data_IF_881514401229
#
_entry.id   IF_881514401229
#
_cell.length_a   1.000
_cell.length_b   1.000
_cell.length_c   1.000
_cell.angle_alpha   90.00
_cell.angle_beta   90.00
_cell.angle_gamma   90.00
#
_symmetry.space_group_name_H-M   'P 1'
#
loop_
_entity.id
_entity.type
_entity.pdbx_description
1 polymer ?
#
# COMPACT_ATOMS: atom_id res chain seq x y z
N UNK A 1 -42.14 -6.01 -43.73
CA UNK A 1 -41.49 -4.40 -43.15
C UNK A 1 -41.61 -4.51 -41.47
N UNK A 2 -40.15 -4.05 -41.28
CA UNK A 2 -39.92 -3.46 -39.91
C UNK A 2 -39.97 -4.44 -38.68
N UNK A 3 -39.05 -5.18 -38.52
CA UNK A 3 -38.79 -5.23 -36.90
C UNK A 3 -37.60 -4.17 -36.89
N UNK A 4 -38.07 -3.02 -36.27
CA UNK A 4 -37.08 -2.22 -35.67
C UNK A 4 -36.27 -2.99 -34.55
N UNK A 5 -35.11 -3.55 -34.20
CA UNK A 5 -34.35 -3.77 -33.56
C UNK A 5 -34.28 -2.63 -32.72
N UNK A 6 -34.39 -3.12 -31.83
CA UNK A 6 -33.92 -2.02 -30.15
C UNK A 6 -32.45 -2.39 -30.58
N UNK A 7 -31.53 -1.80 -30.50
CA UNK A 7 -30.14 -1.79 -30.61
C UNK A 7 -29.86 -1.47 -29.16
N UNK A 8 -29.95 -2.35 -28.54
CA UNK A 8 -29.16 -2.48 -26.83
C UNK A 8 -28.09 -1.95 -27.54
N UNK A 9 -27.04 -0.84 -26.91
CA UNK A 9 -25.70 -0.62 -27.58
C UNK A 9 -24.87 -2.01 -27.06
N UNK A 10 -24.41 -2.72 -27.40
CA UNK A 10 -23.69 -3.88 -27.13
C UNK A 10 -22.83 -3.75 -25.90
N UNK A 11 -22.97 -5.27 -25.29
CA UNK A 11 -21.83 -5.05 -24.80
C UNK A 11 -20.39 -4.65 -25.60
N UNK A 12 -20.55 -3.60 -25.79
CA UNK A 12 -18.66 -2.65 -25.86
C UNK A 12 -17.81 -2.51 -24.85
N UNK A 13 -16.87 -3.74 -24.85
CA UNK A 13 -15.32 -3.37 -24.65
C UNK A 13 -15.57 -2.99 -23.42
N UNK A 14 -15.22 -3.59 -21.94
CA UNK A 14 -14.77 -3.33 -20.77
C UNK A 14 -13.57 -3.48 -20.87
N UNK A 15 -12.81 -2.47 -21.83
CA UNK A 15 -11.23 -2.69 -22.13
C UNK A 15 -10.65 -1.62 -21.00
N UNK A 16 -9.61 -2.94 -20.64
CA UNK A 16 -9.68 -3.03 -19.33
C UNK A 16 -7.46 -2.01 -19.84
N UNK A 17 -7.55 -0.84 -19.91
CA UNK A 17 -6.17 -0.17 -20.14
C UNK A 17 -5.07 0.04 -19.43
N UNK A 18 -3.89 -0.04 -19.96
CA UNK A 18 -2.65 -0.17 -19.12
C UNK A 18 -2.38 1.12 -19.04
N UNK A 19 -2.57 1.48 -17.45
CA UNK A 19 -1.98 3.19 -17.34
C UNK A 19 -0.53 3.10 -15.94
N UNK A 20 0.34 3.18 -16.60
CA UNK A 20 1.40 3.43 -15.74
C UNK A 20 0.94 4.84 -14.41
N UNK A 21 0.48 4.18 -13.40
CA UNK A 21 0.27 4.94 -12.01
C UNK A 21 1.98 5.70 -11.65
N UNK A 22 1.69 7.17 -11.80
CA UNK A 22 3.44 7.57 -11.24
C UNK A 22 3.30 6.51 -9.72
N UNK A 23 4.84 5.92 -9.87
CA UNK A 23 4.98 5.43 -7.90
C UNK A 23 5.18 6.52 -7.10
N UNK A 24 5.47 6.13 -5.95
CA UNK A 24 5.61 7.04 -4.72
C UNK A 24 6.53 7.68 -5.01
N UNK A 25 7.35 7.15 -5.34
CA UNK A 25 8.67 7.57 -5.73
C UNK A 25 9.85 8.14 -4.76
N UNK A 26 10.89 8.93 -4.98
CA UNK A 26 12.11 8.83 -3.89
C UNK A 26 11.43 10.08 -2.78
N UNK A 27 10.57 10.60 -2.96
CA UNK A 27 9.93 11.72 -1.89
C UNK A 27 9.30 10.64 -0.96
N UNK A 28 8.99 9.66 -0.83
CA UNK A 28 8.38 9.15 0.38
C UNK A 28 9.65 8.65 1.37
N UNK A 29 10.70 8.68 1.17
CA UNK A 29 11.85 8.48 1.31
C UNK A 29 12.67 9.10 2.59
N UNK A 30 12.05 10.60 2.43
CA UNK A 30 11.81 11.60 3.19
C UNK A 30 12.13 11.16 4.55
N UNK A 31 10.86 10.43 5.40
CA UNK A 31 11.19 10.23 6.87
C UNK A 31 12.17 9.03 6.84
N UNK A 32 12.08 8.03 6.18
CA UNK A 32 13.12 7.46 6.20
C UNK A 32 15.17 7.71 5.98
N UNK A 33 15.31 8.58 5.57
CA UNK A 33 16.41 9.69 5.80
C UNK A 33 16.62 10.17 7.40
N UNK A 34 15.33 11.22 7.56
CA UNK A 34 15.05 11.69 9.02
C UNK A 34 15.06 10.32 10.30
N UNK A 35 15.00 9.27 9.91
CA UNK A 35 14.81 8.38 11.05
C UNK A 35 16.43 7.78 11.65
N UNK A 36 17.63 8.24 10.45
CA UNK A 36 18.72 8.08 11.00
C UNK A 36 19.36 8.72 12.20
N UNK A 37 18.33 10.01 12.50
CA UNK A 37 19.18 10.89 13.41
C UNK A 37 18.72 10.83 14.94
N UNK A 38 17.77 10.35 14.94
CA UNK A 38 17.26 9.47 16.43
C UNK A 38 18.12 8.17 16.44
N UNK A 39 17.86 7.26 15.51
CA UNK A 39 18.82 6.15 15.16
C UNK A 39 20.18 5.94 16.49
N UNK A 40 20.97 6.97 15.23
CA UNK A 40 22.34 7.18 15.59
C UNK A 40 22.53 8.09 16.86
N UNK A 41 21.14 8.86 17.14
CA UNK A 41 21.46 9.42 18.72
C UNK A 41 21.52 8.00 19.64
N UNK A 42 20.27 7.13 19.64
CA UNK A 42 20.35 6.17 20.37
C UNK A 42 21.72 5.20 20.18
N UNK A 43 22.48 5.07 19.60
CA UNK A 43 23.16 4.04 18.97
C UNK A 43 24.63 4.83 20.09
N UNK A 44 24.95 6.35 19.42
CA UNK A 44 25.87 6.78 20.65
C UNK A 44 25.73 6.86 21.86
N UNK A 45 24.45 6.83 22.38
CA UNK A 45 24.49 6.71 24.02
C UNK A 45 24.37 5.53 24.30
N UNK A 46 24.36 3.90 23.76
CA UNK A 46 24.52 2.77 23.91
C UNK A 46 26.11 2.61 24.35
N UNK A 47 26.82 3.47 23.10
CA UNK A 47 28.16 2.90 22.89
C UNK A 47 28.90 3.88 24.53
N UNK A 48 28.43 5.58 24.10
CA UNK A 48 29.34 6.24 25.16
C UNK A 48 28.86 6.48 26.29
N UNK A 49 27.60 5.93 26.78
CA UNK A 49 27.03 6.36 28.19
C UNK A 49 26.58 4.94 28.59
N UNK A 50 26.63 3.86 28.13
CA UNK A 50 25.79 2.52 28.39
C UNK A 50 24.44 2.86 28.32
N UNK A 51 24.04 3.12 27.22
CA UNK A 51 22.44 3.18 27.10
C UNK A 51 21.47 3.91 28.48
N UNK A 52 20.66 3.28 28.36
CA UNK A 52 19.23 3.50 29.58
C UNK A 52 18.13 4.12 28.41
N UNK A 53 16.82 4.24 29.12
CA UNK A 53 15.65 4.83 29.05
C UNK A 53 15.89 5.56 27.61
N UNK A 54 16.41 6.77 27.72
CA UNK A 54 17.04 7.98 26.87
C UNK A 54 17.36 7.06 25.28
N UNK A 55 18.37 6.40 25.36
CA UNK A 55 18.76 5.66 24.08
C UNK A 55 17.57 4.54 23.59
N UNK A 56 17.39 4.01 24.49
CA UNK A 56 15.90 3.26 24.18
C UNK A 56 14.85 4.26 23.42
N UNK A 57 14.34 5.13 23.46
CA UNK A 57 13.70 5.96 23.46
C UNK A 57 14.06 6.57 21.79
N UNK A 58 15.39 6.79 21.99
CA UNK A 58 16.12 6.91 20.74
C UNK A 58 15.70 5.93 19.79
N UNK A 59 16.24 4.78 19.95
CA UNK A 59 15.85 3.77 19.12
C UNK A 59 14.17 3.84 18.23
N UNK A 60 13.73 3.57 19.37
CA UNK A 60 12.15 3.26 19.07
C UNK A 60 11.67 4.44 18.31
N UNK A 61 12.04 5.65 18.83
CA UNK A 61 11.49 6.48 17.72
C UNK A 61 12.12 6.61 16.23
N UNK A 62 13.03 6.32 16.10
CA UNK A 62 13.89 6.20 14.66
C UNK A 62 12.95 5.38 14.07
N UNK A 63 12.89 3.69 14.95
CA UNK A 63 12.11 2.86 14.40
C UNK A 63 10.87 3.20 13.66
N UNK A 64 10.11 4.17 14.66
CA UNK A 64 8.72 4.35 14.05
C UNK A 64 8.96 5.72 13.11
N UNK A 65 9.72 6.38 13.34
CA UNK A 65 9.95 7.39 11.78
C UNK A 65 10.23 6.98 10.56
N UNK A 66 11.07 5.67 10.45
CA UNK A 66 11.32 4.74 9.29
C UNK A 66 9.62 4.01 8.84
N UNK A 67 8.99 3.43 9.66
CA UNK A 67 8.02 2.96 9.71
C UNK A 67 6.97 4.03 8.85
N UNK A 68 7.10 5.24 8.55
CA UNK A 68 5.85 6.23 8.18
C UNK A 68 6.42 6.52 6.69
N UNK A 69 7.54 6.11 6.02
CA UNK A 69 8.14 6.10 4.42
C UNK A 69 7.41 4.71 4.09
N UNK A 70 7.58 3.43 4.73
CA UNK A 70 6.77 2.58 4.10
C UNK A 70 5.38 2.94 4.17
N UNK A 71 4.29 3.47 5.63
CA UNK A 71 3.27 3.75 5.24
C UNK A 71 2.90 4.74 3.84
N UNK A 72 3.57 5.61 3.72
CA UNK A 72 3.20 6.41 2.48
C UNK A 72 3.60 5.86 1.33
N UNK A 73 4.70 4.61 1.36
CA UNK A 73 4.57 3.54 0.04
C UNK A 73 3.57 2.63 -0.18
N UNK A 74 2.92 2.00 0.89
CA UNK A 74 1.65 1.25 1.20
C UNK A 74 0.26 1.91 0.97
N UNK A 75 -0.11 3.09 1.39
CA UNK A 75 -0.75 3.99 0.80
C UNK A 75 -1.00 4.17 -0.49
N UNK A 76 0.48 4.39 -1.18
CA UNK A 76 0.43 5.00 -2.64
C UNK A 76 0.22 3.69 -3.52
N UNK A 77 0.96 2.21 -3.33
CA UNK A 77 0.46 0.97 -3.79
C UNK A 77 -0.25 -0.42 -3.04
N UNK A 78 -1.42 -0.39 -2.30
CA UNK A 78 -2.04 -0.99 -1.74
C UNK A 78 -1.65 -2.22 -2.33
N UNK A 79 -1.47 -3.39 -1.19
CA UNK A 79 -1.75 -4.75 -1.92
C UNK A 79 0.07 -5.28 -1.93
N UNK A 80 0.75 -4.44 -2.02
CA UNK A 80 2.46 -4.38 -2.53
C UNK A 80 3.47 -5.06 -0.99
N UNK A 81 2.46 -4.95 -0.18
CA UNK A 81 3.11 -5.22 0.96
C UNK A 81 2.47 -6.09 1.59
N UNK A 82 3.16 -7.04 2.51
CA UNK A 82 2.65 -8.26 3.50
C UNK A 82 2.15 -7.32 4.60
N UNK A 83 1.02 -7.52 5.45
CA UNK A 83 0.60 -6.49 6.13
C UNK A 83 1.42 -7.44 7.64
N UNK A 84 1.96 -8.69 7.70
CA UNK A 84 3.27 -8.80 8.82
C UNK A 84 4.37 -8.24 8.56
N UNK A 85 4.67 -7.86 7.55
CA UNK A 85 6.39 -6.96 7.53
C UNK A 85 5.94 -5.44 8.04
N UNK A 86 3.96 -4.75 7.69
CA UNK A 86 4.43 -3.39 8.85
C UNK A 86 4.67 -4.01 10.11
N UNK A 87 3.88 -4.82 10.88
CA UNK A 87 3.92 -5.49 11.94
C UNK A 87 5.36 -5.78 12.97
N UNK A 88 6.51 -5.74 12.12
CA UNK A 88 7.73 -5.83 12.29
C UNK A 88 8.49 -4.56 13.31
N UNK A 89 8.59 -3.50 13.13
CA UNK A 89 8.84 -2.22 13.23
C UNK A 89 7.91 -1.98 15.01
N UNK A 90 6.18 -1.94 14.84
CA UNK A 90 5.70 -1.66 16.28
C UNK A 90 6.53 -2.44 17.25
N UNK A 91 6.40 -4.01 16.97
CA UNK A 91 6.82 -5.57 17.52
C UNK A 91 8.30 -4.77 17.83
N UNK A 92 9.85 -4.90 17.15
CA UNK A 92 10.58 -3.97 17.35
C UNK A 92 11.09 -3.10 18.03
N UNK A 93 10.09 -1.76 18.17
CA UNK A 93 10.35 -1.03 19.31
C UNK A 93 10.00 -1.05 20.30
N UNK A 94 8.58 -1.79 20.23
CA UNK A 94 8.15 -2.63 21.81
C UNK A 94 9.20 -3.28 22.53
N UNK A 95 9.51 -4.30 21.94
CA UNK A 95 10.66 -4.86 22.56
C UNK A 95 11.79 -3.55 23.05
N UNK A 96 12.19 -2.80 22.62
CA UNK A 96 13.05 -2.00 22.88
C UNK A 96 12.89 -1.70 24.13
N UNK A 97 11.54 -1.02 24.54
CA UNK A 97 11.51 -0.59 25.83
C UNK A 97 11.04 -2.22 27.14
N UNK A 98 11.66 -2.90 26.77
CA UNK A 98 11.83 -4.12 27.38
C UNK A 98 13.38 -4.07 28.32
N UNK A 99 14.11 -3.02 27.60
CA UNK A 99 15.20 -2.74 27.90
C UNK A 99 16.30 -4.02 28.09
N UNK A 100 16.07 -4.70 26.75
CA UNK A 100 17.39 -5.53 26.75
C UNK A 100 18.77 -5.13 26.55
N UNK A 101 19.75 -6.42 26.65
CA UNK A 101 21.12 -6.36 26.64
C UNK A 101 21.53 -5.20 25.43
N UNK A 102 22.27 -3.61 25.75
CA UNK A 102 22.56 -3.03 24.70
C UNK A 102 23.19 -3.04 23.31
N UNK A 103 23.74 -4.56 23.64
CA UNK A 103 24.05 -4.62 22.14
C UNK A 103 23.18 -5.82 21.41
N UNK A 104 21.77 -6.34 22.00
CA UNK A 104 20.54 -6.84 21.48
C UNK A 104 19.57 -5.70 20.87
N UNK A 105 19.74 -4.65 21.42
CA UNK A 105 18.80 -3.15 20.88
C UNK A 105 19.40 -2.55 20.44
N UNK A 106 21.05 -2.63 20.13
CA UNK A 106 21.56 -2.12 18.79
C UNK A 106 21.17 -2.98 17.64
N UNK A 107 21.21 -4.10 17.67
CA UNK A 107 21.16 -5.19 16.34
C UNK A 107 19.55 -5.61 16.05
N UNK A 108 18.89 -5.39 17.22
CA UNK A 108 17.35 -4.92 17.01
C UNK A 108 17.23 -3.72 15.77
N UNK A 109 17.38 -2.77 16.51
CA UNK A 109 17.57 -1.01 15.67
C UNK A 109 18.04 -1.69 14.10
N UNK A 110 18.91 -2.20 14.31
CA UNK A 110 19.67 -1.78 12.53
C UNK A 110 18.64 -2.48 11.99
N UNK A 111 18.42 -3.81 12.19
CA UNK A 111 17.48 -5.39 11.58
C UNK A 111 16.39 -4.13 11.04
N UNK A 112 15.61 -4.03 12.84
CA UNK A 112 13.75 -3.34 11.76
C UNK A 112 13.95 -2.25 11.01
N UNK A 113 15.33 -1.14 11.29
CA UNK A 113 15.60 -0.24 10.17
C UNK A 113 15.70 -0.84 8.78
N UNK A 114 16.62 -1.52 8.84
CA UNK A 114 17.22 -2.08 7.62
C UNK A 114 15.97 -2.74 6.65
N UNK A 115 14.85 -3.59 7.25
CA UNK A 115 13.91 -4.10 6.76
C UNK A 115 13.04 -3.19 6.28
N UNK A 116 12.67 -1.94 6.94
CA UNK A 116 12.04 -0.46 6.97
C UNK A 116 12.61 -0.01 5.30
N UNK A 117 13.98 -0.10 5.67
CA UNK A 117 14.80 0.69 4.17
C UNK A 117 14.72 -0.04 3.00
N UNK A 118 14.66 -1.64 2.99
CA UNK A 118 13.94 -2.42 1.72
C UNK A 118 13.30 -2.14 1.52
N UNK A 119 12.00 -2.24 2.50
CA UNK A 119 10.55 -2.55 1.94
C UNK A 119 10.26 -1.12 1.14
N UNK A 120 10.55 0.03 1.73
CA UNK A 120 10.60 1.28 1.03
C UNK A 120 11.49 1.94 0.15
N UNK A 121 12.23 1.36 -0.10
CA UNK A 121 13.80 1.29 -1.38
C UNK A 121 12.41 0.97 -2.18
N UNK A 122 12.00 -0.49 -2.17
CA UNK A 122 10.93 -1.43 -3.52
C UNK A 122 9.96 -0.60 -3.60
N UNK A 123 9.02 -0.14 -3.11
CA UNK A 123 7.97 0.64 -2.70
C UNK A 123 8.24 1.80 -3.71
N UNK A 124 9.52 3.15 -3.30
CA UNK A 124 9.79 4.17 -4.15
C UNK A 124 10.14 4.13 -5.51
N UNK A 125 10.68 2.52 -5.69
CA UNK A 125 11.16 2.32 -7.51
C UNK A 125 10.31 1.43 -8.07
N UNK A 126 8.83 0.99 -7.87
CA UNK A 126 7.94 0.98 -7.97
C UNK A 126 7.25 1.51 -8.78
N UNK A 127 7.26 1.97 -10.09
CA UNK A 127 6.19 2.42 -10.88
C UNK A 127 5.03 1.37 -11.21
N UNK A 128 3.40 1.57 -10.83
CA UNK A 128 2.52 0.32 -10.65
C UNK A 128 2.18 0.54 -12.61
N UNK A 129 2.06 -0.55 -12.90
CA UNK A 129 1.02 -1.18 -13.83
C UNK A 129 -0.25 -0.63 -13.16
N UNK A 130 -1.39 -0.30 -13.67
CA UNK A 130 -2.32 -0.60 -13.09
C UNK A 130 -3.28 -0.69 -14.58
N UNK A 131 -4.44 -1.66 -14.57
CA UNK A 131 -5.57 -1.46 -15.39
C UNK A 131 -6.75 -0.57 -15.09
N UNK A 132 -7.22 0.38 -16.22
CA UNK A 132 -8.62 1.18 -15.52
C UNK A 132 -9.30 0.75 -16.77
N UNK A 133 -10.48 0.76 -15.98
CA UNK A 133 -11.93 0.85 -16.67
C UNK A 133 -13.04 2.14 -16.41
N UNK A 134 -13.25 2.68 -17.85
CA UNK A 134 -14.37 3.54 -17.51
C UNK A 134 -15.42 2.83 -16.70
N UNK A 135 -16.04 3.56 -15.90
CA UNK A 135 -16.84 3.35 -15.17
C UNK A 135 -18.28 4.34 -14.71
N UNK A 136 -19.30 4.11 -15.43
CA UNK A 136 -20.70 4.91 -14.24
C UNK A 136 -20.94 4.79 -13.54
N UNK A 137 -20.59 5.49 -11.92
CA UNK A 137 -21.42 5.60 -10.84
C UNK A 137 -22.36 5.12 -10.62
N UNK A 138 -23.36 5.14 -11.78
CA UNK A 138 -24.74 4.74 -11.46
C UNK A 138 -25.15 3.71 -11.64
N UNK A 139 -24.20 3.30 -12.33
CA UNK A 139 -24.01 1.36 -12.48
C UNK A 139 -24.00 0.72 -11.62
N UNK A 140 -24.76 0.01 -10.91
CA UNK A 140 -24.38 -1.09 -9.98
C UNK A 140 -23.30 -2.11 -10.40
N UNK A 141 -22.35 -2.76 -9.26
CA UNK A 141 -21.11 -3.53 -10.03
C UNK A 141 -21.95 -4.69 -10.02
N UNK A 142 -21.29 -5.18 -11.10
CA UNK A 142 -21.73 -7.09 -11.53
C UNK A 142 -21.82 -7.98 -10.60
N UNK A 143 -22.13 -8.64 -10.43
CA UNK A 143 -21.52 -10.12 -9.64
C UNK A 143 -20.06 -10.98 -10.67
N UNK A 144 -19.67 -11.23 -9.94
CA UNK A 144 -18.16 -12.04 -10.26
C UNK A 144 -17.89 -13.27 -9.55
N UNK A 145 -17.70 -14.05 -10.08
CA UNK A 145 -17.61 -15.91 -9.39
C UNK A 145 -16.61 -15.36 -8.59
N UNK A 146 -16.38 -15.88 -7.61
CA UNK A 146 -15.27 -15.42 -6.48
C UNK A 146 -14.53 -14.08 -6.10
N UNK A 147 -15.54 -13.25 -6.29
CA UNK A 147 -15.19 -11.70 -5.78
C UNK A 147 -16.03 -11.53 -4.68
N UNK A 148 -15.11 -11.38 -3.27
CA UNK A 148 -15.52 -10.82 -1.99
C UNK A 148 -15.84 -9.39 -2.15
N UNK A 149 -17.45 -9.24 -2.33
CA UNK A 149 -17.45 -7.45 -1.93
C UNK A 149 -17.66 -6.99 -1.20
N UNK A 150 -16.98 -5.76 -0.64
CA UNK A 150 -17.08 -4.51 0.16
C UNK A 150 -18.14 -3.75 -0.24
N UNK A 151 -18.05 -2.97 -1.40
CA UNK A 151 -18.85 -2.14 -1.19
C UNK A 151 -19.36 -2.40 -2.87
N UNK A 152 -20.79 -2.69 -3.28
CA UNK A 152 -21.65 -2.88 -3.81
C UNK A 152 -21.75 -1.38 -5.04
N UNK A 153 -21.53 -0.11 -4.68
CA UNK A 153 -21.72 1.13 -5.67
C UNK A 153 -20.40 1.78 -5.91
N UNK A 154 -19.99 2.40 -6.47
CA UNK A 154 -18.62 2.45 -6.82
C UNK A 154 -18.00 3.70 -5.42
N UNK A 155 -17.68 4.19 -5.13
CA UNK A 155 -16.83 4.80 -4.21
C UNK A 155 -15.22 4.89 -4.66
N UNK A 156 -14.06 5.42 -3.95
CA UNK A 156 -12.98 6.04 -3.78
C UNK A 156 -12.56 5.04 -2.78
N UNK A 157 -12.33 3.90 -2.54
CA UNK A 157 -12.28 3.06 -1.81
C UNK A 157 -12.17 1.69 -2.69
N UNK A 158 -11.66 0.31 -1.76
CA UNK A 158 -12.18 -0.78 -2.50
C UNK A 158 -13.09 -1.11 -2.77
N UNK A 159 -13.54 -1.80 -3.65
CA UNK A 159 -14.90 -1.68 -4.21
C UNK A 159 -15.03 -3.92 -3.67
N UNK A 160 -14.05 -4.15 -4.48
CA UNK A 160 -14.07 -5.92 -4.20
C UNK A 160 -12.68 -6.52 -4.73
N UNK A 161 -12.85 -7.19 -3.94
CA UNK A 161 -10.90 -8.17 -4.23
C UNK A 161 -11.40 -9.77 -4.86
N UNK A 162 -10.84 -9.91 -6.06
CA UNK A 162 -11.29 -11.43 -6.87
C UNK A 162 -9.81 -12.08 -6.42
N UNK A 163 -9.47 -13.18 -5.86
CA UNK A 163 -8.06 -13.27 -4.91
C UNK A 163 -7.26 -12.70 -4.42
N UNK A 164 -6.20 -12.25 -5.65
CA UNK A 164 -5.27 -11.05 -4.73
C UNK A 164 -5.50 -10.03 -5.31
N UNK A 165 -6.10 -10.22 -6.32
CA UNK A 165 -6.65 -8.53 -7.29
C UNK A 165 -7.27 -7.52 -6.25
N UNK A 166 -6.88 -6.65 -6.19
CA UNK A 166 -8.09 -5.25 -5.45
C UNK A 166 -8.15 -4.63 -6.60
N UNK A 167 -9.83 -4.31 -6.49
CA UNK A 167 -10.48 -3.29 -7.71
C UNK A 167 -10.62 -1.97 -6.74
N UNK A 168 -10.96 -0.81 -7.00
CA UNK A 168 -11.35 0.46 -6.75
C UNK A 168 -11.54 1.21 -7.52
N UNK A 169 -12.52 2.53 -6.70
CA UNK A 169 -12.77 3.50 -8.42
C UNK A 169 -12.29 4.41 -7.58
N UNK A 170 -11.50 4.86 -9.03
CA UNK A 170 -10.63 6.16 -9.17
C UNK A 170 -11.77 7.33 -9.73
N UNK A 171 -11.05 8.30 -9.72
CA UNK A 171 -11.26 9.78 -9.79
C UNK A 171 -10.08 10.33 -10.34
N UNK A 172 -10.13 10.50 -12.01
CA UNK A 172 -9.04 11.54 -12.60
C UNK A 172 -9.49 12.47 -13.65
N UNK A 173 -8.87 13.70 -13.53
CA UNK A 173 -10.01 14.25 -14.54
C UNK A 173 -11.33 14.62 -14.60
N UNK A 174 -11.74 14.85 -14.41
CA UNK A 174 -13.36 14.45 -14.13
C UNK A 174 -13.94 13.23 -14.86
N UNK A 175 -13.15 12.21 -15.21
CA UNK A 175 -13.43 10.38 -15.48
C UNK A 175 -13.69 9.79 -14.20
N UNK A 176 -14.56 8.88 -14.23
CA UNK A 176 -14.71 7.76 -13.05
C UNK A 176 -14.58 6.76 -13.50
N UNK A 177 -13.64 5.91 -13.19
CA UNK A 177 -12.79 4.74 -12.95
C UNK A 177 -13.18 3.61 -12.36
N UNK A 178 -12.52 2.71 -12.72
CA UNK A 178 -12.13 1.47 -12.15
C UNK A 178 -11.01 1.08 -12.10
N UNK A 179 -10.22 0.83 -10.60
CA UNK A 179 -8.93 0.55 -11.27
C UNK A 179 -8.58 -1.00 -10.40
N UNK A 180 -7.94 -1.75 -11.33
CA UNK A 180 -7.21 -3.22 -10.73
C UNK A 180 -5.70 -3.26 -10.88
N UNK A 181 -4.93 -4.33 -10.28
CA UNK A 181 -3.99 -4.64 -10.14
C UNK A 181 -3.49 -5.68 -11.77
N UNK A 182 -4.49 -6.38 -11.87
CA UNK A 182 -5.20 -7.47 -13.21
C UNK A 182 -5.90 -6.92 -13.92
N UNK A 183 -6.57 -6.94 -15.26
CA UNK A 183 -7.10 -7.21 -15.83
C UNK A 183 -8.58 -8.23 -15.40
N UNK A 184 -9.71 -8.13 -15.30
CA UNK A 184 -10.69 -8.95 -14.79
C UNK A 184 -11.66 -9.25 -15.98
N UNK A 185 -12.14 -10.31 -16.00
CA UNK A 185 -13.35 -10.19 -16.85
C UNK A 185 -14.63 -10.66 -16.01
N UNK A 186 -15.67 -9.46 -16.80
CA UNK A 186 -16.95 -9.35 -16.03
C UNK A 186 -18.01 -10.49 -16.73
N UNK A 187 -18.60 -11.46 -15.89
CA UNK A 187 -19.49 -12.37 -16.79
C UNK A 187 -20.48 -11.63 -16.09
N UNK A 188 -21.31 -11.40 -17.20
CA UNK A 188 -22.77 -10.31 -16.91
C UNK A 188 -23.91 -11.88 -16.88
N UNK A 189 -24.47 -12.10 -15.94
CA UNK A 189 -25.40 -13.11 -16.17
C UNK A 189 -26.49 -12.12 -17.00
N UNK A 190 -27.00 -12.90 -17.98
CA UNK A 190 -28.64 -12.61 -18.73
C UNK A 190 -29.56 -13.01 -18.49
N UNK A 191 -30.58 -11.65 -17.39
CA UNK A 191 -31.64 -11.85 -17.52
C UNK A 191 -32.41 -11.18 -18.05
#
# INVERSE_FOLDING_TARGET
DAMIQVICPSAAGMDWEEVKVPGPGPKMLWPMAWSLLPLTGGLLLILLKGGGLLATFFLAFGLMLSLIAVWFGVNALPGRVDMLVLLVTPFGAFILFFQPPNIVQAILAIIVWTINYRTAATLSALSGKAYRCDWDPRRVLPDIEGATYIHRKWAARPLFRVGSNMVRGVRDNDKIMLEADEPITFTFSEE
#
